data_IF_244794773046
#
_entry.id   IF_244794773046
#
_cell.length_a   1.000
_cell.length_b   1.000
_cell.length_c   1.000
_cell.angle_alpha   90.00
_cell.angle_beta   90.00
_cell.angle_gamma   90.00
#
_symmetry.space_group_name_H-M   'P 1'
#
loop_
_entity.id
_entity.type
_entity.pdbx_description
1 polymer ?
#
# COMPACT_ATOMS: atom_id res chain seq x y z
N UNK A 1 57.53 21.15 -13.34
CA UNK A 1 56.79 20.61 -12.24
C UNK A 1 55.62 21.20 -12.45
N UNK A 2 54.45 20.36 -12.28
CA UNK A 2 52.50 21.60 -12.58
C UNK A 2 52.04 21.03 -13.93
N UNK A 3 52.08 20.78 -14.53
CA UNK A 3 51.07 19.95 -15.82
C UNK A 3 50.41 19.00 -14.97
N UNK A 4 49.36 19.22 -14.19
CA UNK A 4 48.38 18.70 -13.40
C UNK A 4 47.06 19.52 -12.70
N UNK A 5 46.45 19.96 -13.23
CA UNK A 5 45.25 20.54 -12.66
C UNK A 5 44.42 21.23 -14.26
N UNK A 6 44.41 20.33 -14.60
CA UNK A 6 43.52 21.05 -16.34
C UNK A 6 42.60 19.24 -16.47
N UNK A 7 42.36 18.76 -15.15
CA UNK A 7 40.79 17.61 -15.76
C UNK A 7 40.10 17.23 -14.43
N UNK A 8 39.92 18.85 -13.81
CA UNK A 8 38.59 18.40 -13.06
C UNK A 8 37.21 19.09 -13.26
N UNK A 9 37.33 19.83 -13.63
CA UNK A 9 36.24 20.33 -14.97
C UNK A 9 35.87 19.91 -15.95
N UNK A 10 34.56 18.67 -15.73
CA UNK A 10 33.84 18.26 -16.42
C UNK A 10 33.44 16.92 -16.69
N UNK A 11 32.56 16.72 -15.24
CA UNK A 11 31.83 15.61 -14.87
C UNK A 11 30.58 15.84 -14.25
N UNK A 12 30.00 16.85 -14.72
CA UNK A 12 28.03 17.36 -14.04
C UNK A 12 27.72 17.96 -14.66
N UNK A 13 27.76 16.86 -15.77
CA UNK A 13 26.58 16.59 -16.63
C UNK A 13 25.82 15.63 -16.67
N UNK A 14 24.62 15.77 -15.69
CA UNK A 14 23.22 14.78 -15.49
C UNK A 14 23.18 14.46 -13.97
N UNK A 15 23.42 15.10 -12.65
CA UNK A 15 22.95 14.67 -11.32
C UNK A 15 22.14 15.58 -11.24
N UNK A 16 20.89 15.51 -11.56
CA UNK A 16 19.64 16.33 -11.21
C UNK A 16 19.70 16.12 -9.52
N UNK A 17 19.40 16.95 -9.14
CA UNK A 17 19.81 17.20 -7.45
C UNK A 17 19.12 16.65 -6.98
N UNK A 18 19.80 15.24 -6.46
CA UNK A 18 19.16 13.93 -5.76
C UNK A 18 19.26 14.60 -4.27
N UNK A 19 18.29 14.95 -3.69
CA UNK A 19 18.38 15.18 -2.60
C UNK A 19 18.80 13.94 -1.53
N UNK A 20 18.68 13.04 -1.75
CA UNK A 20 19.70 11.63 -1.34
C UNK A 20 21.02 11.57 -1.61
N UNK A 21 21.85 11.70 -0.51
CA UNK A 21 23.23 11.30 -1.00
C UNK A 21 23.23 10.00 -1.08
N UNK A 22 25.00 9.63 -1.51
CA UNK A 22 25.02 8.27 -2.10
C UNK A 22 24.92 7.48 -1.06
N UNK A 23 25.28 7.78 0.03
CA UNK A 23 25.13 7.06 1.84
C UNK A 23 23.73 6.89 2.21
N UNK A 24 22.75 7.63 2.10
CA UNK A 24 21.28 7.20 1.82
C UNK A 24 20.73 6.22 1.41
N UNK A 25 20.89 6.24 -0.09
CA UNK A 25 21.01 5.21 -1.18
C UNK A 25 21.42 4.12 -0.53
N UNK A 26 22.54 3.47 -0.01
CA UNK A 26 23.02 2.69 0.43
C UNK A 26 22.10 2.12 1.86
N UNK A 27 21.44 2.72 2.35
CA UNK A 27 21.25 2.45 3.53
C UNK A 27 19.81 2.07 2.97
N UNK A 28 18.99 2.48 1.70
CA UNK A 28 17.40 2.40 1.55
C UNK A 28 17.87 1.06 0.76
N UNK A 29 18.75 0.44 0.48
CA UNK A 29 18.99 -1.20 -0.29
C UNK A 29 19.32 -1.78 0.93
N UNK A 30 20.41 -1.58 1.79
CA UNK A 30 20.54 -2.43 2.86
C UNK A 30 19.04 -2.79 3.90
N UNK A 31 18.38 -1.65 3.85
CA UNK A 31 17.17 -2.23 4.83
C UNK A 31 15.91 -2.73 3.57
N UNK A 32 16.33 -3.60 2.39
CA UNK A 32 15.49 -4.18 1.37
C UNK A 32 15.08 -5.51 2.46
N UNK A 33 13.27 -5.67 2.16
CA UNK A 33 12.79 -5.23 1.37
C UNK A 33 12.20 -3.75 2.04
N UNK A 34 12.07 -2.79 1.44
CA UNK A 34 11.79 -1.39 1.80
C UNK A 34 10.43 -1.64 1.77
N UNK A 35 9.42 -1.97 3.20
CA UNK A 35 8.06 -2.23 3.14
C UNK A 35 7.27 -0.18 3.45
N UNK A 36 6.02 0.14 3.28
CA UNK A 36 5.87 0.97 3.96
C UNK A 36 6.38 1.87 5.46
N UNK A 37 6.48 0.55 6.66
CA UNK A 37 6.87 1.14 7.95
C UNK A 37 8.45 1.20 7.84
N UNK A 38 9.06 0.76 7.12
CA UNK A 38 10.59 1.03 7.47
C UNK A 38 10.71 2.37 6.22
N UNK A 39 10.00 2.86 5.39
CA UNK A 39 10.09 4.05 4.79
C UNK A 39 9.43 5.20 5.46
N UNK A 40 8.59 5.03 6.79
CA UNK A 40 8.60 5.87 7.87
C UNK A 40 9.64 6.11 8.74
N UNK A 41 10.70 5.09 8.76
CA UNK A 41 11.70 5.06 9.68
C UNK A 41 12.73 5.78 8.90
N UNK A 42 12.87 5.11 7.59
CA UNK A 42 14.00 5.68 7.38
C UNK A 42 13.64 7.50 7.22
N UNK A 43 12.83 7.22 6.68
CA UNK A 43 11.95 9.05 6.29
C UNK A 43 12.21 10.05 7.57
N UNK A 44 12.01 9.37 8.86
CA UNK A 44 12.39 10.18 9.91
C UNK A 44 13.83 10.03 10.43
N UNK A 45 14.58 9.38 10.24
CA UNK A 45 16.15 9.32 9.85
C UNK A 45 16.76 10.02 9.38
N UNK A 46 16.38 9.86 7.94
CA UNK A 46 16.69 11.72 7.09
C UNK A 46 16.25 12.65 7.07
N UNK A 47 15.28 13.01 7.92
CA UNK A 47 14.72 14.18 7.60
C UNK A 47 13.60 14.56 6.71
N UNK A 48 13.40 13.55 5.86
CA UNK A 48 12.47 13.58 4.42
C UNK A 48 11.26 13.25 5.14
N UNK A 49 9.95 13.53 3.20
CA UNK A 49 8.80 12.83 3.54
C UNK A 49 9.04 11.50 2.80
N UNK A 50 8.27 10.90 3.57
CA UNK A 50 7.57 9.19 3.39
C UNK A 50 7.31 9.05 2.00
N UNK A 51 6.63 9.81 1.30
CA UNK A 51 6.33 9.65 0.04
C UNK A 51 7.81 9.78 -1.20
N UNK A 52 8.40 10.85 -0.74
CA UNK A 52 9.96 10.76 -1.01
C UNK A 52 10.84 9.52 -0.98
N UNK A 53 11.15 8.79 0.31
CA UNK A 53 11.62 7.35 0.19
C UNK A 53 11.08 6.73 -0.25
N UNK A 54 9.88 6.57 -0.29
CA UNK A 54 9.26 5.43 -1.14
C UNK A 54 9.63 5.25 -2.73
N UNK A 55 9.60 6.56 -3.13
CA UNK A 55 9.84 7.23 -4.34
C UNK A 55 11.17 6.56 -4.75
N UNK A 56 11.80 6.88 -4.15
CA UNK A 56 13.45 6.62 -4.14
C UNK A 56 13.58 4.56 -4.19
N UNK A 57 13.06 4.36 -2.95
CA UNK A 57 12.59 2.73 -2.93
C UNK A 57 12.51 2.03 -4.09
N UNK A 58 11.44 3.10 -4.60
CA UNK A 58 10.89 2.40 -6.14
C UNK A 58 11.59 2.00 -6.90
N UNK A 59 12.56 3.12 -7.25
CA UNK A 59 13.50 3.76 -8.11
C UNK A 59 14.91 2.49 -8.24
N UNK A 60 15.16 2.48 -7.22
CA UNK A 60 15.78 1.24 -6.42
C UNK A 60 15.73 -0.02 -6.29
N UNK A 61 14.40 -0.45 -7.16
CA UNK A 61 13.59 -1.73 -7.20
C UNK A 61 13.29 -2.56 -5.49
N UNK A 62 13.58 -1.69 -4.60
CA UNK A 62 13.60 -2.46 -2.83
C UNK A 62 12.17 -2.49 -2.26
N UNK A 63 11.36 -1.16 -2.96
CA UNK A 63 10.15 -1.18 -2.10
C UNK A 63 9.40 -2.18 -2.51
N UNK A 64 8.33 -3.01 -1.32
CA UNK A 64 7.58 -3.88 -1.28
C UNK A 64 6.24 -3.03 -1.40
N UNK A 65 5.89 -3.34 -2.46
CA UNK A 65 3.93 -2.82 -1.91
C UNK A 65 3.37 -3.59 -1.27
N UNK A 66 2.52 -3.27 -0.38
CA UNK A 66 1.49 -4.17 0.18
C UNK A 66 0.97 -4.82 -0.93
N UNK A 67 0.54 -6.39 -0.33
CA UNK A 67 -0.69 -6.87 -1.54
C UNK A 67 -1.82 -6.02 -1.15
N UNK A 68 -2.49 -6.06 -2.31
CA UNK A 68 -3.68 -5.23 -2.31
C UNK A 68 -4.99 -6.72 -1.15
N UNK A 69 -5.24 -6.31 -0.44
CA UNK A 69 -5.94 -7.11 0.53
C UNK A 69 -7.43 -7.10 -0.37
N UNK A 70 -6.96 -8.58 -1.03
CA UNK A 70 -8.23 -9.08 -1.65
C UNK A 70 -9.84 -8.54 -0.56
N UNK A 71 -10.43 -8.28 -1.21
CA UNK A 71 -11.89 -7.99 -0.57
C UNK A 71 -12.57 -8.96 -0.72
N UNK A 72 -12.31 -10.13 0.73
CA UNK A 72 -12.89 -10.95 1.04
C UNK A 72 -14.68 -10.83 0.81
N UNK A 73 -14.92 -12.03 -0.36
CA UNK A 73 -16.56 -11.44 -1.33
C UNK A 73 -17.21 -11.48 0.29
N UNK A 74 -17.93 -10.31 -0.12
CA UNK A 74 -18.60 -9.35 1.20
C UNK A 74 -20.15 -10.41 0.25
N UNK A 75 -20.34 -10.52 1.12
CA UNK A 75 -22.08 -11.66 1.19
C UNK A 75 -22.90 -10.06 0.48
N UNK A 76 -23.30 -10.51 -0.37
CA UNK A 76 -24.02 -9.33 -0.64
C UNK A 76 -25.20 -8.76 -0.27
N UNK A 77 -26.16 -7.83 -0.01
CA UNK A 77 -26.82 -7.76 0.49
C UNK A 77 -28.26 -8.74 -0.23
N UNK A 78 -28.27 -8.96 -1.55
CA UNK A 78 -29.25 -10.82 -2.21
C UNK A 78 -28.89 -11.92 -1.61
N UNK A 79 -26.77 -12.05 -1.35
CA UNK A 79 -26.75 -13.35 -0.65
C UNK A 79 -27.57 -13.74 0.64
N UNK A 80 -27.49 -12.25 1.25
CA UNK A 80 -28.20 -12.49 3.04
C UNK A 80 -29.84 -12.63 2.75
N UNK A 81 -30.31 -11.60 2.10
CA UNK A 81 -31.62 -11.83 1.48
C UNK A 81 -31.80 -13.56 1.25
N UNK A 82 -31.29 -14.26 0.41
CA UNK A 82 -31.19 -15.36 -0.23
C UNK A 82 -31.27 -16.64 0.73
N UNK A 83 -30.08 -16.12 1.85
CA UNK A 83 -30.07 -17.29 2.71
C UNK A 83 -31.02 -16.83 4.16
N UNK A 84 -31.31 -15.92 4.29
CA UNK A 84 -32.48 -16.46 5.00
C UNK A 84 -33.96 -16.60 4.63
N UNK A 85 -34.02 -16.61 3.20
CA UNK A 85 -35.33 -17.15 2.70
C UNK A 85 -34.70 -18.54 2.55
N UNK A 86 -33.76 -19.30 2.61
CA UNK A 86 -33.56 -20.77 2.71
C UNK A 86 -33.62 -21.05 4.49
N UNK A 87 -33.41 -20.14 5.21
CA UNK A 87 -33.77 -20.44 6.59
C UNK A 87 -35.17 -20.56 7.31
N UNK A 88 -35.77 -19.91 6.33
CA UNK A 88 -37.44 -19.60 6.32
C UNK A 88 -38.16 -20.87 5.33
N UNK A 89 -37.63 -22.00 5.08
CA UNK A 89 -38.39 -22.45 4.03
C UNK A 89 -38.76 -21.96 2.36
N UNK A 90 -38.08 -21.00 2.66
CA UNK A 90 -38.14 -20.57 0.99
C UNK A 90 -39.45 -19.37 0.63
N UNK A 91 -40.46 -19.08 1.71
CA UNK A 91 -41.04 -17.83 0.76
C UNK A 91 -39.80 -16.39 0.63
N UNK A 92 -40.68 -16.20 -0.34
CA UNK A 92 -40.11 -14.68 -0.81
C UNK A 92 -39.94 -13.54 -0.02
N UNK A 93 -38.34 -13.05 0.32
CA UNK A 93 -38.60 -11.87 0.92
C UNK A 93 -38.18 -10.66 -0.12
N UNK A 94 -38.38 -10.65 -1.04
CA UNK A 94 -38.00 -9.35 -1.61
C UNK A 94 -38.67 -8.34 -1.73
N UNK A 95 -39.05 -8.08 -0.69
CA UNK A 95 -39.79 -6.95 0.65
C UNK A 95 -38.43 -6.92 1.80
N UNK A 96 -37.47 -7.15 1.47
CA UNK A 96 -35.73 -7.27 2.35
C UNK A 96 -34.83 -6.31 1.75
N UNK A 97 -35.17 -6.00 0.54
CA UNK A 97 -33.97 -4.92 -0.13
C UNK A 97 -33.84 -3.69 0.57
N UNK A 98 -35.38 -3.06 0.71
CA UNK A 98 -35.00 -1.89 1.93
C UNK A 98 -33.78 -1.81 3.05
N UNK A 99 -33.38 -3.04 4.02
CA UNK A 99 -33.26 -3.55 4.44
C UNK A 99 -31.58 -3.16 4.65
N UNK A 100 -30.90 -2.69 5.74
CA UNK A 100 -29.46 -2.37 5.79
C UNK A 100 -29.02 -3.97 5.76
N UNK A 101 -27.59 -4.49 5.32
CA UNK A 101 -27.01 -5.67 5.33
C UNK A 101 -26.72 -6.24 6.70
N UNK A 102 -26.52 -4.99 7.64
CA UNK A 102 -26.34 -5.43 9.00
C UNK A 102 -27.15 -6.20 9.74
N UNK A 103 -28.70 -5.09 9.79
CA UNK A 103 -29.87 -5.85 10.27
C UNK A 103 -30.27 -7.16 9.63
N UNK A 104 -30.12 -7.61 8.21
CA UNK A 104 -30.08 -8.62 7.50
C UNK A 104 -28.95 -9.93 7.89
N UNK A 105 -27.80 -9.44 8.00
CA UNK A 105 -26.78 -10.22 8.87
C UNK A 105 -27.01 -10.64 10.93
N UNK A 106 -27.66 -9.87 10.97
CA UNK A 106 -28.48 -9.97 12.63
C UNK A 106 -29.42 -10.84 12.36
N UNK A 107 -30.25 -10.92 11.88
CA UNK A 107 -31.45 -11.67 11.67
C UNK A 107 -31.00 -13.05 10.99
N UNK A 108 -30.23 -12.77 10.30
CA UNK A 108 -29.51 -14.43 9.48
C UNK A 108 -29.17 -15.23 10.83
N UNK A 109 -27.88 -14.54 11.55
CA UNK A 109 -27.40 -14.76 12.59
C UNK A 109 -28.55 -15.68 13.94
N UNK A 110 -29.82 -15.01 14.14
CA UNK A 110 -30.94 -15.31 14.69
C UNK A 110 -31.76 -16.62 14.46
N UNK A 111 -31.62 -16.85 13.39
CA UNK A 111 -32.32 -18.08 12.61
C UNK A 111 -31.73 -18.93 11.95
N UNK A 112 -30.36 -18.81 11.96
CA UNK A 112 -29.61 -19.87 11.28
C UNK A 112 -28.83 -20.47 12.55
#
# INVERSE_FOLDING_TARGET
MSIMKSKFNNVMEGQKMSNYTNAMEQRIIDSAPVTRSVAETLASDFGLSVRSVISKAVLLKVYQKPEAKVASAKSTKKDLVSAIEKALDGESLEGLEGASAASLSALLMSIS
#
